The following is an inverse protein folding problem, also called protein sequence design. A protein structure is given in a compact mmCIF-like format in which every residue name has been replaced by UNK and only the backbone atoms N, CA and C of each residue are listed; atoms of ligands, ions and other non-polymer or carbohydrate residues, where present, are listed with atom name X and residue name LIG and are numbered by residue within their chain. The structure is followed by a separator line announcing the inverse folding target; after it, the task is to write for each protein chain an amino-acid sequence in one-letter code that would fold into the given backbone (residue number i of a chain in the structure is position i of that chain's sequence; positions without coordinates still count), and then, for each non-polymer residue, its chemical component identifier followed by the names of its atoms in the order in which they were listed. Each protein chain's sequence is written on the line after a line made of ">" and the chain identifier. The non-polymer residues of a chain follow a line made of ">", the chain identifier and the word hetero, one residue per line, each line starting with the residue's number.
data_IF_618038077643
#
_entry.id   IF_618038077643
#
_cell.length_a   1.000
_cell.length_b   1.000
_cell.length_c   1.000
_cell.angle_alpha   90.00
_cell.angle_beta   90.00
_cell.angle_gamma   90.00
#
_symmetry.space_group_name_H-M   'P 1'
#
loop_
_entity.id
_entity.type
_entity.pdbx_description
1 polymer ?
#
# COMPACT_ATOMS: atom_id res chain seq x y z
N UNK A 1 36.50 4.36 8.38
CA UNK A 1 35.92 3.06 6.86
C UNK A 1 35.30 2.23 8.16
N UNK A 2 35.04 1.89 9.48
CA UNK A 2 34.50 1.51 10.28
C UNK A 2 32.82 1.35 10.11
N UNK A 3 32.08 2.74 10.08
CA UNK A 3 30.64 2.86 9.50
C UNK A 3 29.90 1.98 8.82
N UNK A 4 30.96 2.28 7.03
CA UNK A 4 30.71 1.53 6.58
C UNK A 4 30.51 -0.31 6.08
N UNK A 5 31.48 -0.71 7.07
CA UNK A 5 32.30 -2.25 7.86
C UNK A 5 30.74 -2.48 8.41
N UNK A 6 30.52 -2.04 9.68
CA UNK A 6 29.67 -2.11 10.38
C UNK A 6 27.98 -2.10 9.72
N UNK A 7 28.25 -1.49 8.74
CA UNK A 7 26.79 -1.55 7.94
C UNK A 7 26.48 -3.01 6.93
N UNK A 8 27.43 -2.91 6.58
CA UNK A 8 27.73 -3.90 5.58
C UNK A 8 27.86 -5.93 6.50
N UNK A 9 28.09 -5.85 7.97
CA UNK A 9 28.20 -6.66 8.25
C UNK A 9 26.63 -6.86 9.21
N UNK A 10 26.07 -5.96 9.80
CA UNK A 10 24.49 -5.94 9.81
C UNK A 10 23.90 -6.41 8.78
N UNK A 11 23.90 -6.13 7.75
CA UNK A 11 23.03 -6.22 6.52
C UNK A 11 23.71 -7.84 6.33
N UNK A 12 24.31 -8.37 6.04
CA UNK A 12 25.18 -9.59 5.84
C UNK A 12 24.48 -10.79 6.77
N UNK A 13 24.38 -10.19 8.09
CA UNK A 13 23.55 -10.96 9.22
C UNK A 13 22.21 -10.81 9.41
N UNK A 14 21.57 -10.00 8.96
CA UNK A 14 20.41 -10.02 8.44
C UNK A 14 19.68 -10.86 7.47
N UNK A 15 20.37 -10.45 6.43
CA UNK A 15 19.64 -11.47 5.30
C UNK A 15 20.28 -12.82 5.16
N UNK A 16 21.37 -13.42 6.19
CA UNK A 16 21.70 -14.55 6.91
C UNK A 16 20.57 -15.40 7.67
N UNK A 17 19.45 -14.44 8.28
CA UNK A 17 18.96 -14.75 9.01
C UNK A 17 17.43 -14.71 9.06
N UNK A 18 17.09 -13.93 7.73
CA UNK A 18 15.99 -13.93 7.36
C UNK A 18 15.27 -15.01 6.70
N UNK A 19 14.46 -15.36 6.94
CA UNK A 19 13.88 -16.74 6.10
C UNK A 19 12.47 -16.41 5.17
N UNK A 20 12.73 -17.44 4.52
CA UNK A 20 11.79 -17.01 3.19
C UNK A 20 10.45 -16.42 2.92
N UNK A 21 10.17 -16.96 3.90
CA UNK A 21 8.58 -16.55 4.72
C UNK A 21 8.57 -15.13 5.07
N UNK A 22 9.32 -14.60 6.27
CA UNK A 22 9.66 -13.33 6.36
C UNK A 22 9.97 -12.18 5.08
N UNK A 23 10.62 -12.64 4.15
CA UNK A 23 11.13 -12.30 2.52
C UNK A 23 9.09 -12.03 2.57
N UNK A 24 8.83 -13.11 1.92
CA UNK A 24 7.67 -13.92 1.23
C UNK A 24 5.88 -12.41 2.12
N UNK A 25 6.34 -12.62 3.59
CA UNK A 25 5.73 -11.26 3.95
C UNK A 25 5.96 -9.89 3.80
N UNK A 26 7.27 -9.49 3.47
CA UNK A 26 7.48 -8.09 3.13
C UNK A 26 6.87 -7.92 1.45
N UNK A 27 7.27 -9.32 0.70
CA UNK A 27 6.74 -9.11 -0.96
C UNK A 27 4.73 -9.56 -0.70
N UNK A 28 4.20 -9.65 -0.26
CA UNK A 28 3.02 -9.95 0.61
C UNK A 28 2.23 -8.48 0.91
N UNK A 29 3.54 -7.41 1.64
CA UNK A 29 3.00 -6.04 1.87
C UNK A 29 2.71 -5.50 0.65
N UNK A 30 3.20 -5.51 -0.48
CA UNK A 30 2.90 -5.09 -1.54
C UNK A 30 1.59 -5.69 -2.33
N UNK A 31 0.62 -5.90 -1.58
CA UNK A 31 -0.33 -6.93 -1.94
C UNK A 31 -1.60 -5.97 -3.24
N UNK A 32 -1.49 -6.49 -4.03
CA UNK A 32 -2.10 -5.77 -5.55
C UNK A 32 -3.10 -5.93 -5.36
N UNK A 33 -3.97 -5.08 -4.66
CA UNK A 33 -5.66 -5.22 -4.27
C UNK A 33 -6.17 -4.92 -5.75
N UNK A 34 -6.58 -5.73 -6.33
CA UNK A 34 -7.54 -5.41 -7.54
C UNK A 34 -8.68 -4.48 -7.51
N UNK A 35 -8.48 -3.49 -8.26
CA UNK A 35 -9.97 -2.70 -8.20
C UNK A 35 -11.07 -3.46 -8.51
N UNK A 36 -11.27 -4.23 -9.69
CA UNK A 36 -12.56 -5.40 -10.27
C UNK A 36 -13.30 -5.83 -9.01
N UNK A 37 -12.00 -6.43 -8.17
CA UNK A 37 -12.71 -7.08 -6.89
C UNK A 37 -13.05 -6.75 -6.06
N UNK A 38 -12.56 -5.26 -5.47
CA UNK A 38 -12.47 -4.75 -4.25
C UNK A 38 -14.05 -3.98 -4.21
N UNK A 39 -14.38 -5.30 -2.88
CA UNK A 39 -15.87 -4.74 -2.15
C UNK A 39 -15.35 -3.59 -0.56
N UNK A 40 -16.01 -2.46 -0.79
CA UNK A 40 -16.32 -1.81 0.32
C UNK A 40 -16.58 -2.76 1.69
N UNK A 41 -15.66 -1.96 2.76
CA UNK A 41 -15.57 -2.21 4.00
C UNK A 41 -16.71 -1.37 4.94
N UNK A 42 -16.12 -0.57 5.03
CA UNK A 42 -16.65 0.26 5.85
C UNK A 42 -17.75 1.44 5.39
N UNK A 43 -17.67 2.13 4.13
CA UNK A 43 -18.78 2.65 3.24
C UNK A 43 -19.71 1.31 2.63
N UNK A 44 -20.69 1.86 2.25
CA UNK A 44 -21.58 1.31 1.48
C UNK A 44 -21.48 1.56 -0.08
N UNK A 45 -21.78 0.74 -1.09
CA UNK A 45 -21.01 1.18 -2.10
C UNK A 45 -21.38 2.00 -3.22
N UNK A 46 -22.34 2.89 -2.65
CA UNK A 46 -23.44 4.74 -2.73
C UNK A 46 -22.13 5.19 -2.45
N UNK A 47 -21.64 4.93 -0.94
CA UNK A 47 -20.75 6.32 -0.41
C UNK A 47 -19.44 5.84 -1.20
N UNK A 48 -18.85 4.67 -1.33
CA UNK A 48 -17.30 4.60 -1.90
C UNK A 48 -17.11 5.14 -3.00
N UNK A 49 -18.59 4.99 -3.80
CA UNK A 49 -18.38 5.78 -5.43
C UNK A 49 -18.67 7.22 -5.23
N UNK A 50 -19.06 8.01 -4.35
CA UNK A 50 -18.76 9.64 -3.72
C UNK A 50 -17.17 9.73 -3.30
N UNK A 51 -16.63 8.86 -2.31
CA UNK A 51 -15.35 8.89 -1.99
C UNK A 51 -14.43 8.87 -2.90
N UNK A 52 -14.82 7.76 -4.01
CA UNK A 52 -13.67 7.60 -5.35
C UNK A 52 -13.49 8.87 -6.17
N UNK A 53 -14.69 9.12 -6.62
CA UNK A 53 -15.18 10.26 -7.38
C UNK A 53 -14.61 11.67 -6.47
N UNK A 54 -14.47 12.29 -5.28
CA UNK A 54 -14.16 13.24 -4.39
C UNK A 54 -12.26 13.43 -4.35
N UNK A 55 -12.00 11.53 -4.19
CA UNK A 55 -10.56 11.85 -3.95
C UNK A 55 -10.18 12.31 -5.50
N UNK A 56 -10.68 11.79 -6.91
CA UNK A 56 -9.76 12.05 -8.01
C UNK A 56 -10.28 13.77 -8.14
N UNK A 57 -11.06 14.02 -8.05
CA UNK A 57 -11.16 15.80 -8.31
C UNK A 57 -10.23 16.11 -7.26
N UNK A 58 -9.64 15.52 -6.32
CA UNK A 58 -8.30 16.38 -5.41
C UNK A 58 -7.30 15.81 -5.93
N UNK A 59 -7.08 14.81 -6.66
CA UNK A 59 -6.32 14.45 -6.91
C UNK A 59 -6.63 13.81 -8.94
N UNK A 60 -6.46 14.68 -9.67
CA UNK A 60 -6.96 14.07 -11.06
C UNK A 60 -5.87 13.69 -11.80
N UNK A 61 -6.15 13.13 -12.66
CA UNK A 61 -4.98 12.05 -13.28
C UNK A 61 -4.25 13.49 -14.22
N UNK A 62 -3.16 13.16 -14.59
CA UNK A 62 -2.29 13.95 -15.00
C UNK A 62 -1.18 13.11 -16.07
N UNK A 63 -0.18 14.07 -15.99
CA UNK A 63 0.78 13.25 -16.17
C UNK A 63 1.31 12.04 -15.00
N UNK A 64 0.59 12.49 -13.94
CA UNK A 64 1.20 11.56 -13.01
C UNK A 64 -0.18 10.80 -12.72
N UNK A 65 0.19 9.55 -11.89
CA UNK A 65 -0.97 8.35 -11.71
C UNK A 65 -2.16 9.37 -10.58
N UNK A 66 -3.73 9.58 -11.19
CA UNK A 66 -4.58 10.00 -10.30
C UNK A 66 -5.15 9.53 -9.09
N UNK A 67 -5.49 9.96 -7.78
CA UNK A 67 -6.26 9.62 -6.75
C UNK A 67 -6.45 7.92 -6.86
N UNK A 68 -7.41 7.38 -8.06
CA UNK A 68 -8.44 6.36 -8.20
C UNK A 68 -6.84 5.15 -8.69
N UNK A 69 -6.16 5.86 -9.27
CA UNK A 69 -5.03 4.97 -9.86
C UNK A 69 -3.77 4.33 -8.91
N UNK A 70 -3.67 5.51 -7.55
CA UNK A 70 -3.47 4.90 -6.85
C UNK A 70 -4.29 4.24 -5.63
N UNK A 71 -5.56 4.14 -5.62
CA UNK A 71 -6.15 3.65 -4.55
C UNK A 71 -6.12 4.24 -3.16
N UNK A 72 -6.60 5.31 -3.58
CA UNK A 72 -6.58 6.28 -2.05
C UNK A 72 -7.84 5.83 -1.90
N UNK A 73 -9.44 5.86 -2.31
CA UNK A 73 -10.50 5.16 -1.87
C UNK A 73 -10.40 4.20 -0.94
N UNK A 74 -9.87 3.21 -1.45
CA UNK A 74 -9.60 1.81 -0.95
C UNK A 74 -8.54 2.05 0.53
N UNK A 75 -8.02 3.54 0.17
CA UNK A 75 -7.24 3.36 1.72
C UNK A 75 -7.96 4.03 2.46
N UNK A 76 -8.44 5.10 2.44
CA UNK A 76 -9.62 5.75 3.16
C UNK A 76 -10.51 4.65 3.70
N UNK A 77 -11.45 3.84 3.07
CA UNK A 77 -12.51 3.06 3.41
C UNK A 77 -11.39 1.98 5.11
N UNK A 78 -10.49 1.52 4.21
CA UNK A 78 -9.89 0.76 5.32
C UNK A 78 -9.33 1.38 6.81
N UNK A 79 -8.77 2.76 6.99
CA UNK A 79 -8.73 3.86 7.71
C UNK A 79 -9.80 3.69 8.61
N UNK A 80 -11.39 4.04 7.90
CA UNK A 80 -12.07 4.70 8.65
C UNK A 80 -13.00 2.95 9.29
N UNK A 81 -12.61 2.11 8.67
CA UNK A 81 -12.60 0.41 9.12
C UNK A 81 -12.45 0.12 10.16
N UNK A 82 -10.67 0.93 10.82
CA UNK A 82 -9.93 0.35 11.33
C UNK A 82 -10.08 1.38 12.58
N UNK A 83 -10.96 2.15 12.87
CA UNK A 83 -11.78 2.67 13.86
C UNK A 83 -13.15 2.51 14.46
#
# INVERSE_FOLDING_TARGET
>A
MERRKAIKNTALFIGATLSSSALGGLLQSCQRQDRLSWTPLFFREDQSLVVSELAETILPKTETPGAKDLKVDIFVDLMFKKY
#
